data_IF_206529132425
#
_entry.id   IF_206529132425
#
_cell.length_a   1.000
_cell.length_b   1.000
_cell.length_c   1.000
_cell.angle_alpha   90.00
_cell.angle_beta   90.00
_cell.angle_gamma   90.00
#
_symmetry.space_group_name_H-M   'P 1'
#
loop_
_entity.id
_entity.type
_entity.pdbx_description
1 polymer ?
#
# COMPACT_ATOMS: atom_id res chain seq x y z
N UNK A 1 -72.62 -27.82 20.18
CA UNK A 1 -71.25 -27.75 19.98
C UNK A 1 -70.88 -27.39 18.72
N UNK A 2 -70.07 -27.06 18.56
CA UNK A 2 -69.92 -26.26 16.79
C UNK A 2 -69.51 -24.55 16.18
N UNK A 3 -69.48 -24.31 17.77
CA UNK A 3 -68.65 -22.81 17.45
C UNK A 3 -67.55 -22.38 18.03
N UNK A 4 -66.44 -23.26 18.22
CA UNK A 4 -64.75 -22.90 18.46
C UNK A 4 -63.68 -23.26 17.50
N UNK A 5 -64.02 -23.54 16.62
CA UNK A 5 -63.59 -24.36 15.17
C UNK A 5 -63.10 -22.68 14.31
N UNK A 6 -64.11 -22.26 14.22
CA UNK A 6 -63.86 -21.08 13.09
C UNK A 6 -64.22 -19.97 13.82
N UNK A 7 -63.50 -19.46 14.85
CA UNK A 7 -63.40 -18.72 15.52
C UNK A 7 -61.42 -18.77 15.76
N UNK A 8 -61.11 -20.15 15.77
CA UNK A 8 -59.94 -20.19 15.83
C UNK A 8 -59.09 -20.81 14.42
N UNK A 9 -59.77 -20.83 13.35
CA UNK A 9 -59.36 -20.46 12.26
C UNK A 9 -59.10 -18.80 11.78
N UNK A 10 -60.04 -17.96 12.40
CA UNK A 10 -59.94 -16.64 11.78
C UNK A 10 -58.82 -15.89 12.57
N UNK A 11 -58.85 -16.58 13.70
CA UNK A 11 -57.58 -16.21 14.60
C UNK A 11 -55.92 -16.43 13.94
N UNK A 12 -55.80 -17.49 13.96
CA UNK A 12 -54.62 -18.20 12.64
C UNK A 12 -54.93 -17.43 11.25
N UNK A 13 -55.79 -16.82 11.21
CA UNK A 13 -55.95 -16.19 9.67
C UNK A 13 -55.28 -14.79 9.61
N UNK A 14 -55.71 -14.10 10.54
CA UNK A 14 -55.42 -12.85 11.34
C UNK A 14 -53.93 -12.89 11.77
N UNK A 15 -53.30 -13.89 12.42
CA UNK A 15 -51.90 -13.90 12.36
C UNK A 15 -51.04 -13.84 11.06
N UNK A 16 -51.25 -15.07 10.29
CA UNK A 16 -51.01 -15.34 8.77
C UNK A 16 -50.92 -13.77 8.08
N UNK A 17 -52.03 -13.18 8.50
CA UNK A 17 -52.42 -12.03 7.62
C UNK A 17 -51.17 -11.08 8.10
N UNK A 18 -50.89 -10.94 9.50
CA UNK A 18 -50.14 -10.03 10.21
C UNK A 18 -48.44 -9.95 9.68
N UNK A 19 -48.14 -11.17 9.53
CA UNK A 19 -46.88 -11.96 9.27
C UNK A 19 -46.75 -11.50 7.97
N UNK A 20 -47.54 -12.26 6.63
CA UNK A 20 -47.28 -11.59 5.67
C UNK A 20 -47.23 -9.95 5.22
N UNK A 21 -48.07 -9.07 6.29
CA UNK A 21 -47.78 -7.53 5.92
C UNK A 21 -46.64 -7.14 6.69
N UNK A 22 -46.26 -7.88 7.60
CA UNK A 22 -44.94 -7.49 8.17
C UNK A 22 -43.66 -7.47 7.39
N UNK A 23 -43.92 -8.87 6.69
CA UNK A 23 -42.67 -9.18 6.15
C UNK A 23 -42.86 -8.85 4.65
N UNK A 24 -43.93 -7.87 3.95
CA UNK A 24 -44.02 -7.03 3.32
C UNK A 24 -43.40 -5.90 3.67
N UNK A 25 -43.85 -5.62 4.78
CA UNK A 25 -43.12 -4.00 5.47
C UNK A 25 -41.77 -3.79 5.49
N UNK A 26 -41.02 -5.19 6.06
CA UNK A 26 -39.67 -5.30 6.34
C UNK A 26 -39.21 -5.33 4.92
N UNK A 27 -39.48 -6.26 3.72
CA UNK A 27 -38.81 -6.05 2.39
C UNK A 27 -38.88 -4.66 1.85
N UNK A 28 -39.97 -3.88 1.81
CA UNK A 28 -40.25 -2.59 1.75
C UNK A 28 -38.85 -1.58 2.30
N UNK A 29 -38.81 -1.53 3.37
CA UNK A 29 -37.60 -0.94 4.56
C UNK A 29 -36.52 -1.35 3.76
N UNK A 30 -36.00 -3.01 3.69
CA UNK A 30 -34.70 -3.04 3.31
C UNK A 30 -34.48 -2.75 1.70
N UNK A 31 -35.42 -2.62 0.99
CA UNK A 31 -35.31 -2.19 -0.81
C UNK A 31 -35.23 -0.39 -0.54
N UNK A 32 -35.72 -0.17 -0.10
CA UNK A 32 -35.30 1.16 0.37
C UNK A 32 -34.24 2.24 1.13
N UNK A 33 -33.68 1.12 2.17
CA UNK A 33 -32.49 1.38 2.66
C UNK A 33 -31.06 0.83 1.86
N UNK A 34 -31.01 0.18 0.83
CA UNK A 34 -30.64 -0.38 0.13
C UNK A 34 -30.63 0.76 -1.49
N UNK A 35 -31.27 0.96 -1.71
CA UNK A 35 -31.46 2.32 -2.62
C UNK A 35 -30.50 3.38 -2.24
N UNK A 36 -31.11 3.55 -1.12
CA UNK A 36 -30.85 5.05 -0.53
C UNK A 36 -29.00 5.14 -0.03
N UNK A 37 -28.71 3.48 0.56
CA UNK A 37 -27.22 3.41 0.75
C UNK A 37 -26.52 3.45 -0.43
N UNK A 38 -27.23 3.27 -1.62
CA UNK A 38 -26.21 3.19 -3.36
C UNK A 38 -26.43 4.62 -3.66
N UNK A 39 -27.14 5.49 -3.30
CA UNK A 39 -27.10 7.00 -3.27
C UNK A 39 -26.52 7.61 -3.09
N UNK A 40 -26.50 7.34 -1.33
CA UNK A 40 -25.00 7.97 -0.42
C UNK A 40 -23.74 7.65 -1.03
N UNK A 41 -23.41 6.45 -0.86
CA UNK A 41 -22.44 5.89 -1.47
C UNK A 41 -22.25 4.73 -2.61
N UNK A 42 -21.38 5.87 -3.98
CA UNK A 42 -21.06 5.49 -4.80
C UNK A 42 -20.39 4.20 -5.05
N UNK A 43 -19.97 3.49 -5.77
CA UNK A 43 -18.94 2.09 -5.88
C UNK A 43 -17.49 2.67 -5.27
N UNK A 44 -16.81 3.79 -5.46
CA UNK A 44 -16.08 4.31 -5.65
C UNK A 44 -15.50 4.86 -3.58
N UNK A 45 -16.54 5.05 -2.83
CA UNK A 45 -16.90 5.49 -1.70
C UNK A 45 -17.91 4.45 -0.88
N UNK A 46 -18.47 3.15 -1.04
CA UNK A 46 -18.97 2.28 -0.63
C UNK A 46 -18.13 1.64 0.51
N UNK A 47 -18.42 2.03 1.99
CA UNK A 47 -17.60 1.72 2.91
C UNK A 47 -17.43 0.06 3.06
N UNK A 48 -17.96 -0.90 2.49
CA UNK A 48 -18.00 -2.36 2.16
C UNK A 48 -16.37 -2.65 0.95
N UNK A 49 -16.60 -2.03 -0.15
CA UNK A 49 -15.82 -1.87 -0.77
C UNK A 49 -13.94 -1.00 -0.70
N UNK A 50 -14.44 -0.35 0.44
CA UNK A 50 -13.20 0.49 1.04
C UNK A 50 -12.18 -0.47 1.81
N UNK A 51 -12.83 -1.27 2.81
CA UNK A 51 -12.07 -2.15 3.41
C UNK A 51 -12.06 -2.96 2.70
N UNK A 52 -12.43 -3.75 1.96
CA UNK A 52 -12.14 -4.77 1.00
C UNK A 52 -10.40 -4.44 0.12
N UNK A 53 -10.43 -2.92 0.04
CA UNK A 53 -9.46 -2.77 -1.07
C UNK A 53 -8.50 -2.38 -0.29
N UNK A 54 -8.58 -1.70 0.98
CA UNK A 54 -7.94 -1.27 2.46
C UNK A 54 -7.24 -2.70 2.46
N UNK A 55 -7.53 -4.01 2.98
CA UNK A 55 -7.42 -5.00 3.16
C UNK A 55 -6.13 -5.84 2.25
N UNK A 56 -6.65 -5.34 0.84
CA UNK A 56 -6.32 -6.27 -0.41
C UNK A 56 -4.42 -5.40 -0.20
N UNK A 57 -4.37 -3.66 0.09
CA UNK A 57 -3.52 -3.19 0.10
C UNK A 57 -2.48 -4.02 1.45
N UNK A 58 -3.25 -4.04 2.30
CA UNK A 58 -2.60 -4.49 3.69
C UNK A 58 -1.95 -5.88 3.35
N UNK A 59 -2.50 -6.93 2.84
CA UNK A 59 -1.88 -8.25 2.55
C UNK A 59 -0.66 -7.95 1.28
N UNK A 60 -1.26 -6.84 0.61
CA UNK A 60 0.27 -7.11 -0.59
C UNK A 60 1.34 -6.40 -0.16
N UNK A 61 1.05 -4.98 0.60
CA UNK A 61 2.54 -3.94 1.18
C UNK A 61 3.26 -4.98 1.57
N UNK A 62 3.42 -5.50 2.32
CA UNK A 62 4.56 -6.36 3.06
C UNK A 62 5.29 -7.00 1.74
N UNK A 63 4.66 -7.53 1.10
CA UNK A 63 5.12 -8.20 0.15
C UNK A 63 6.13 -7.14 -0.79
N UNK A 64 5.59 -6.37 -1.22
CA UNK A 64 6.39 -5.03 -2.59
C UNK A 64 6.81 -4.28 -1.06
N UNK A 65 7.35 -4.42 0.03
CA UNK A 65 8.28 -4.13 0.70
C UNK A 65 9.35 -5.00 0.60
N UNK A 66 9.11 -6.44 0.81
CA UNK A 66 10.25 -7.57 0.79
C UNK A 66 11.17 -7.22 -0.47
N UNK A 67 10.29 -7.09 -1.54
CA UNK A 67 11.10 -7.36 -2.91
C UNK A 67 11.63 -5.57 -2.96
N UNK A 68 11.35 -4.81 -2.35
CA UNK A 68 12.30 -3.44 -2.46
C UNK A 68 13.25 -3.37 -1.68
N UNK A 69 13.57 -4.43 -0.65
CA UNK A 69 14.57 -4.35 -0.10
C UNK A 69 15.61 -5.65 -0.73
N UNK A 70 14.98 -6.26 -1.15
CA UNK A 70 15.78 -7.62 -2.19
C UNK A 70 16.25 -6.66 -3.01
N UNK A 71 15.39 -5.70 -3.80
CA UNK A 71 16.06 -5.09 -5.12
C UNK A 71 17.24 -3.50 -4.48
N UNK A 72 17.32 -3.32 -3.40
CA UNK A 72 17.70 -2.36 -2.94
C UNK A 72 19.41 -3.11 -2.82
N UNK A 73 19.04 -4.48 -1.85
CA UNK A 73 20.22 -5.15 -1.93
C UNK A 73 21.21 -5.85 -2.59
N UNK A 74 20.27 -5.99 -4.03
CA UNK A 74 20.70 -6.27 -5.24
C UNK A 74 21.76 -5.55 -5.65
N UNK A 75 21.51 -4.19 -5.87
CA UNK A 75 22.20 -2.83 -6.74
C UNK A 75 23.23 -2.73 -5.56
N UNK A 76 23.27 -2.94 -4.47
CA UNK A 76 24.06 -2.36 -3.45
C UNK A 76 25.51 -4.02 -4.30
N UNK A 77 25.01 -5.02 -4.29
CA UNK A 77 26.26 -6.39 -4.20
C UNK A 77 26.85 -5.54 -5.87
N UNK A 78 25.76 -5.16 -6.79
CA UNK A 78 26.55 -5.03 -8.03
C UNK A 78 27.36 -3.58 -8.14
N UNK A 79 27.12 -2.43 -7.18
CA UNK A 79 28.13 -1.22 -6.87
C UNK A 79 29.41 -1.89 -6.24
N UNK A 80 28.70 -2.91 -5.45
CA UNK A 80 30.53 -3.23 -4.88
C UNK A 80 31.42 -4.16 -5.52
N UNK A 81 30.49 -4.78 -6.47
CA UNK A 81 31.12 -5.66 -7.94
C UNK A 81 31.78 -4.87 -8.21
N UNK A 82 31.14 -3.53 -9.09
CA UNK A 82 31.62 -2.52 -10.35
C UNK A 82 32.74 -2.08 -9.26
N UNK A 83 32.73 -1.74 -8.34
CA UNK A 83 33.58 -1.12 -7.93
C UNK A 83 35.22 -1.70 -7.38
N UNK A 84 34.73 -3.02 -7.27
CA UNK A 84 36.03 -3.95 -6.79
C UNK A 84 36.49 -4.47 -8.14
N UNK A 85 35.91 -4.66 -8.74
CA UNK A 85 36.86 -5.01 -10.48
C UNK A 85 37.08 -3.58 -11.21
N UNK A 86 36.24 -2.72 -10.84
CA UNK A 86 37.00 -1.32 -11.62
C UNK A 86 38.50 -0.62 -10.98
N UNK A 87 38.12 -0.47 -9.77
CA UNK A 87 39.36 -0.27 -9.27
C UNK A 87 40.62 -1.13 -8.84
N UNK A 88 40.55 -2.69 -8.81
CA UNK A 88 41.16 -3.26 -9.22
C UNK A 88 42.01 -3.51 -10.35
N UNK A 89 41.30 -3.76 -12.17
CA UNK A 89 41.17 -3.53 -13.22
C UNK A 89 42.67 -2.08 -13.32
N UNK A 90 42.52 -0.75 -12.68
CA UNK A 90 42.93 0.58 -12.58
C UNK A 90 43.98 0.01 -12.20
N UNK A 91 44.27 -0.31 -10.96
CA UNK A 91 45.52 -0.90 -10.06
C UNK A 91 46.49 -1.54 -11.09
N UNK A 92 46.02 -2.45 -11.82
CA UNK A 92 46.67 -3.40 -12.64
C UNK A 92 47.12 -2.65 -14.08
N UNK A 93 46.43 -1.64 -14.71
CA UNK A 93 46.63 -0.89 -15.81
C UNK A 93 48.27 0.26 -15.42
N UNK A 94 47.93 0.67 -14.32
CA UNK A 94 48.91 1.49 -13.80
C UNK A 94 50.24 1.07 -13.26
N UNK A 95 50.07 0.05 -12.80
CA UNK A 95 51.39 -0.81 -12.85
C UNK A 95 51.81 -1.47 -14.28
N UNK A 96 51.32 -1.54 -15.04
CA UNK A 96 51.43 -1.58 -16.76
C UNK A 96 51.96 -0.74 -17.17
N UNK A 97 51.11 0.43 -16.98
CA UNK A 97 51.87 1.97 -17.58
C UNK A 97 53.01 2.09 -16.57
N UNK A 98 53.57 2.06 -15.40
CA UNK A 98 54.90 2.04 -15.08
C UNK A 98 55.78 1.67 -15.24
N UNK A 99 55.35 -0.01 -15.95
CA UNK A 99 56.53 -0.93 -16.21
C UNK A 99 57.23 -0.29 -17.74
N UNK A 100 55.89 0.15 -18.57
CA UNK A 100 56.42 0.43 -20.04
C UNK A 100 56.96 2.01 -19.85
N UNK A 101 56.84 3.07 -18.86
CA UNK A 101 57.42 4.05 -18.98
C UNK A 101 56.38 5.02 -19.42
N UNK A 102 54.93 4.79 -19.28
CA UNK A 102 53.83 5.14 -19.96
C UNK A 102 53.45 6.34 -18.73
N UNK A 103 53.00 7.67 -18.87
CA UNK A 103 52.99 8.46 -17.95
C UNK A 103 51.23 7.97 -17.66
N UNK A 104 51.07 7.73 -15.80
CA UNK A 104 50.42 7.87 -15.49
C UNK A 104 48.85 8.35 -15.28
N UNK A 105 47.52 8.12 -15.87
CA UNK A 105 46.89 9.18 -15.58
C UNK A 105 46.12 9.22 -14.44
N UNK A 106 45.77 10.22 -13.96
CA UNK A 106 45.12 10.89 -12.53
C UNK A 106 44.07 10.28 -12.46
N UNK A 107 43.33 10.04 -11.29
CA UNK A 107 41.62 9.82 -11.05
C UNK A 107 41.33 11.10 -11.68
N UNK A 108 41.74 12.27 -11.41
CA UNK A 108 41.14 13.28 -11.19
C UNK A 108 41.00 13.80 -12.79
N UNK A 109 41.72 13.31 -13.50
CA UNK A 109 42.26 13.27 -15.30
C UNK A 109 41.19 12.43 -16.02
N UNK A 110 40.67 11.69 -15.45
CA UNK A 110 39.25 10.40 -16.27
C UNK A 110 38.24 10.71 -15.42
N UNK A 111 37.37 11.55 -17.17
CA UNK A 111 36.12 11.93 -16.23
C UNK A 111 34.90 10.63 -16.28
N UNK A 112 35.16 9.39 -16.76
CA UNK A 112 34.41 8.13 -16.53
C UNK A 112 34.33 7.57 -15.47
N UNK A 113 35.83 7.97 -14.55
CA UNK A 113 35.76 6.90 -13.12
C UNK A 113 35.54 8.38 -12.02
N UNK A 114 35.82 9.49 -13.21
CA UNK A 114 35.36 10.88 -11.59
C UNK A 114 33.33 10.04 -11.52
N UNK A 115 32.60 10.37 -12.93
CA UNK A 115 31.66 10.24 -13.31
C UNK A 115 30.96 8.92 -12.43
N UNK A 116 31.53 8.28 -12.43
CA UNK A 116 31.18 6.86 -11.77
C UNK A 116 31.30 7.25 -9.98
N UNK A 117 31.86 7.47 -9.48
CA UNK A 117 32.09 7.85 -8.34
C UNK A 117 31.06 8.87 -7.64
N UNK A 118 30.63 9.86 -8.48
CA UNK A 118 29.39 10.77 -8.29
C UNK A 118 28.03 10.28 -8.39
N UNK A 119 28.24 9.02 -9.42
CA UNK A 119 26.62 8.26 -9.86
C UNK A 119 26.76 7.31 -8.09
N UNK A 120 27.56 6.68 -7.71
CA UNK A 120 28.13 5.70 -6.21
C UNK A 120 27.43 6.75 -5.24
N UNK A 121 28.22 7.83 -4.97
CA UNK A 121 28.06 8.58 -3.79
C UNK A 121 26.57 9.09 -3.73
N UNK A 122 25.77 9.51 -5.10
CA UNK A 122 24.40 9.90 -5.22
C UNK A 122 23.46 9.24 -4.63
N UNK A 123 23.93 7.99 -5.09
CA UNK A 123 23.10 6.71 -4.65
C UNK A 123 23.58 6.29 -3.34
N UNK A 124 24.41 6.39 -2.63
CA UNK A 124 24.72 6.14 -1.20
C UNK A 124 24.00 7.06 -0.48
N UNK A 125 24.03 8.71 -0.89
CA UNK A 125 23.02 9.82 0.02
C UNK A 125 21.32 9.39 -0.33
N UNK A 126 20.67 8.79 -1.26
CA UNK A 126 19.36 8.46 -1.55
C UNK A 126 18.93 7.22 -0.27
N UNK A 127 19.79 6.43 -0.52
CA UNK A 127 19.58 5.15 0.83
C UNK A 127 19.72 5.57 2.05
N UNK A 128 20.84 6.55 2.28
CA UNK A 128 20.90 7.09 3.49
C UNK A 128 19.12 7.74 3.71
N UNK A 129 19.00 8.42 3.35
CA UNK A 129 17.94 9.62 4.13
C UNK A 129 16.44 8.58 3.71
N UNK A 130 16.48 7.93 3.37
CA UNK A 130 14.89 7.47 3.00
C UNK A 130 15.53 6.48 4.18
N UNK A 131 15.81 5.90 4.89
CA UNK A 131 16.12 4.98 6.36
C UNK A 131 15.68 6.08 7.74
N UNK A 132 16.28 7.20 7.19
CA UNK A 132 15.77 8.14 8.46
C UNK A 132 14.12 8.56 8.75
N UNK A 133 13.81 8.61 7.57
CA UNK A 133 12.44 9.10 7.30
C UNK A 133 11.57 7.93 8.00
N UNK A 134 11.70 6.31 7.76
CA UNK A 134 10.78 5.44 8.65
C UNK A 134 10.87 5.46 9.77
N UNK A 135 11.78 6.18 10.32
CA UNK A 135 11.86 6.36 12.29
C UNK A 135 10.51 7.14 12.38
N UNK A 136 10.30 8.46 11.88
CA UNK A 136 9.75 9.47 12.03
C UNK A 136 7.64 9.57 11.64
N UNK A 137 7.26 8.82 10.80
CA UNK A 137 6.22 8.18 10.70
C UNK A 137 5.05 7.75 10.81
N UNK A 138 5.29 7.16 12.21
CA UNK A 138 4.57 6.31 13.38
C UNK A 138 3.38 6.90 13.59
N UNK A 139 3.40 7.76 13.94
CA UNK A 139 2.24 8.68 15.18
C UNK A 139 1.03 9.57 14.44
N UNK A 140 0.78 10.00 13.61
CA UNK A 140 0.04 10.80 12.75
C UNK A 140 -1.55 9.78 12.52
N UNK A 141 -1.76 9.54 13.60
CA UNK A 141 -3.18 8.45 13.54
C UNK A 141 -4.29 8.85 12.52
N UNK A 142 -4.46 8.20 11.21
CA UNK A 142 -4.94 9.27 10.07
C UNK A 142 -6.57 8.71 10.57
N UNK A 143 -7.05 7.97 11.80
CA UNK A 143 -8.16 7.85 12.33
C UNK A 143 -8.74 9.10 13.20
N UNK A 144 -7.80 9.52 13.90
CA UNK A 144 -7.95 10.60 14.28
C UNK A 144 -8.24 11.99 13.65
N UNK A 145 -7.52 12.06 12.26
CA UNK A 145 -7.98 13.18 11.55
C UNK A 145 -8.69 13.08 11.09
N UNK A 146 -9.17 11.52 10.13
CA UNK A 146 -10.88 11.45 9.59
C UNK A 146 -12.04 11.62 10.89
N UNK A 147 -12.09 11.31 12.07
CA UNK A 147 -12.97 11.23 12.57
C UNK A 147 -12.86 12.81 13.46
N UNK A 148 -12.10 13.88 13.24
CA UNK A 148 -12.02 15.04 13.55
C UNK A 148 -12.95 15.79 12.71
N UNK A 149 -12.55 15.74 11.36
CA UNK A 149 -13.13 16.21 10.50
C UNK A 149 -15.11 16.26 10.25
N UNK A 150 -15.53 15.13 10.44
CA UNK A 150 -16.90 14.57 10.65
C UNK A 150 -17.73 15.24 12.24
N UNK A 151 -17.10 15.67 12.88
CA UNK A 151 -17.47 15.96 14.42
C UNK A 151 -17.37 17.28 14.31
N UNK A 152 -16.81 18.60 13.50
CA UNK A 152 -17.34 20.01 13.29
C UNK A 152 -17.98 20.22 12.70
N UNK A 153 -18.76 19.50 12.06
CA UNK A 153 -20.35 19.90 10.47
C UNK A 153 -21.63 19.76 11.86
N UNK A 154 -21.94 19.75 12.76
CA UNK A 154 -23.16 20.52 13.69
C UNK A 154 -23.83 21.92 13.80
#
# INVERSE_FOLDING_TARGET
MGYEGDHHHHAVDGLVNLFTKANHDLTVVNNRLDKEFRQIYPDNANPMKLVSRIKKIQDELPSLKEQCQELLSAKQDLIDKARTTIVGNRASLRRLQTSMGIPIISDSDDPAYTNFNEVIDEWTVQVRSRTEDEIDEGSEDINRMLFSAIVQGN
#
